data_IF_315837221426
#
_entry.id   IF_315837221426
#
_cell.length_a   1.000
_cell.length_b   1.000
_cell.length_c   1.000
_cell.angle_alpha   90.00
_cell.angle_beta   90.00
_cell.angle_gamma   90.00
#
_symmetry.space_group_name_H-M   'P 1'
#
loop_
_entity.id
_entity.type
_entity.pdbx_description
1 polymer ?
#
# COMPACT_ATOMS: atom_id res chain seq x y z
N UNK A 1 -15.84 -6.24 52.15
CA UNK A 1 -16.47 -5.63 50.61
C UNK A 1 -15.69 -5.17 49.87
N UNK A 2 -14.95 -6.46 49.54
CA UNK A 2 -13.96 -5.97 48.24
C UNK A 2 -14.79 -5.99 46.76
N UNK A 3 -14.74 -4.49 46.34
CA UNK A 3 -15.07 -3.96 44.88
C UNK A 3 -14.05 -5.05 44.15
N UNK A 4 -14.98 -5.77 43.29
CA UNK A 4 -14.21 -5.98 42.10
C UNK A 4 -14.96 -5.42 41.21
N UNK A 5 -13.50 -4.28 40.39
CA UNK A 5 -13.49 -3.85 39.70
C UNK A 5 -13.36 -4.53 38.41
N UNK A 6 -14.53 -4.57 37.31
CA UNK A 6 -14.74 -5.39 36.17
C UNK A 6 -13.81 -4.21 35.38
N UNK A 7 -12.31 -4.80 35.00
CA UNK A 7 -11.60 -4.24 33.75
C UNK A 7 -12.44 -4.79 32.54
N UNK A 8 -13.19 -3.53 31.97
CA UNK A 8 -14.09 -4.08 30.47
C UNK A 8 -13.50 -4.51 29.72
N UNK A 9 -12.98 -5.41 29.15
CA UNK A 9 -11.80 -5.89 27.79
C UNK A 9 -12.63 -5.18 26.61
N UNK A 10 -11.88 -4.16 26.39
CA UNK A 10 -12.02 -3.66 24.98
C UNK A 10 -12.42 -4.60 23.86
N UNK A 11 -13.85 -5.07 23.71
CA UNK A 11 -14.14 -6.11 23.08
C UNK A 11 -13.37 -5.81 21.30
N UNK A 12 -12.28 -7.53 21.52
CA UNK A 12 -11.19 -7.65 20.41
C UNK A 12 -11.82 -7.96 18.98
N UNK A 13 -10.99 -7.20 17.90
CA UNK A 13 -11.69 -7.54 16.76
C UNK A 13 -11.85 -9.04 16.30
N UNK A 14 -12.97 -9.62 15.79
CA UNK A 14 -13.40 -10.54 15.51
C UNK A 14 -12.20 -10.99 14.37
N UNK A 15 -11.74 -12.25 14.17
CA UNK A 15 -10.59 -12.90 13.56
C UNK A 15 -11.21 -14.07 12.53
N UNK A 16 -11.91 -13.32 11.51
CA UNK A 16 -13.07 -13.59 10.71
C UNK A 16 -12.28 -13.22 8.92
N UNK A 17 -11.57 -12.90 8.96
CA UNK A 17 -10.15 -12.50 7.62
C UNK A 17 -10.14 -13.90 7.11
N UNK A 18 -10.19 -14.72 6.34
CA UNK A 18 -9.93 -15.68 5.59
C UNK A 18 -8.98 -15.45 4.59
N UNK A 19 -8.36 -16.21 4.08
CA UNK A 19 -7.24 -16.09 3.08
C UNK A 19 -7.31 -15.09 1.87
N UNK A 20 -8.71 -15.41 1.18
CA UNK A 20 -9.43 -15.27 0.00
C UNK A 20 -9.25 -13.48 0.17
N UNK A 21 -10.19 -13.47 1.35
CA UNK A 21 -10.28 -11.48 1.90
C UNK A 21 -9.33 -10.94 1.78
N UNK A 22 -7.95 -11.92 2.37
CA UNK A 22 -6.28 -11.10 2.15
C UNK A 22 -6.02 -10.84 0.98
N UNK A 23 -6.14 -11.71 0.21
CA UNK A 23 -5.66 -11.80 -1.34
C UNK A 23 -6.56 -11.08 -2.10
N UNK A 24 -8.11 -10.64 -1.82
CA UNK A 24 -8.79 -9.61 -2.70
C UNK A 24 -8.09 -7.91 -2.22
N UNK A 25 -8.06 -7.97 -0.64
CA UNK A 25 -7.19 -6.47 -0.65
C UNK A 25 -6.14 -6.11 -0.88
N UNK A 26 -5.11 -7.26 -1.41
CA UNK A 26 -4.06 -6.86 -1.86
C UNK A 26 -3.97 -7.01 -3.50
N UNK A 27 -4.98 -7.59 -4.20
CA UNK A 27 -5.40 -7.34 -5.34
C UNK A 27 -5.65 -6.41 -5.86
N UNK A 28 -6.71 -6.24 -4.76
CA UNK A 28 -7.41 -4.43 -5.01
C UNK A 28 -6.31 -3.19 -4.44
N UNK A 29 -5.82 -3.39 -3.73
CA UNK A 29 -4.55 -2.34 -3.41
C UNK A 29 -3.78 -2.30 -4.06
N UNK A 30 -3.37 -3.11 -5.06
CA UNK A 30 -2.10 -3.39 -6.09
C UNK A 30 -2.83 -2.83 -7.58
N UNK A 31 -3.73 -3.00 -8.06
CA UNK A 31 -4.12 -2.42 -9.29
C UNK A 31 -4.80 -1.32 -8.98
N UNK A 32 -3.99 -0.49 -9.08
CA UNK A 32 -4.53 1.48 -9.41
C UNK A 32 -4.15 2.01 -10.30
N UNK A 33 -5.04 3.27 -10.44
CA UNK A 33 -4.75 4.35 -11.51
C UNK A 33 -3.48 4.25 -11.91
N UNK A 34 -2.26 4.09 -11.60
CA UNK A 34 -1.22 4.18 -11.99
C UNK A 34 -0.86 3.04 -13.01
N UNK A 35 -1.56 2.22 -13.12
CA UNK A 35 -1.64 1.31 -14.06
C UNK A 35 -2.53 1.39 -15.30
N UNK A 36 -3.58 2.22 -15.13
CA UNK A 36 -4.23 2.77 -16.39
C UNK A 36 -3.98 4.50 -16.62
N UNK A 37 -3.66 5.54 -15.95
CA UNK A 37 -3.02 6.44 -16.23
C UNK A 37 -1.68 6.44 -17.14
N UNK A 38 -1.03 6.39 -15.93
CA UNK A 38 0.52 6.40 -16.15
C UNK A 38 1.09 5.52 -17.45
N UNK A 39 0.40 4.38 -17.43
CA UNK A 39 1.04 3.41 -18.42
C UNK A 39 0.97 3.99 -20.01
N UNK A 40 -0.07 4.50 -19.77
CA UNK A 40 0.05 5.32 -21.65
C UNK A 40 1.49 6.20 -21.62
N UNK A 41 1.21 6.69 -20.79
CA UNK A 41 2.21 8.30 -20.86
C UNK A 41 3.95 7.41 -20.90
N UNK A 42 4.31 6.31 -19.77
CA UNK A 42 5.60 5.48 -19.81
C UNK A 42 5.55 4.83 -21.24
N UNK A 43 5.02 4.27 -21.89
CA UNK A 43 5.11 3.58 -23.26
C UNK A 43 5.34 4.36 -24.63
N UNK A 44 4.37 5.68 -24.55
CA UNK A 44 5.07 6.69 -25.43
C UNK A 44 6.19 7.25 -25.22
N UNK A 45 6.77 7.27 -23.77
CA UNK A 45 8.30 7.94 -23.49
C UNK A 45 9.25 6.69 -23.96
N UNK A 46 9.01 5.77 -23.17
CA UNK A 46 10.36 4.66 -23.41
C UNK A 46 10.15 3.92 -24.13
N UNK A 47 8.75 3.91 -25.40
CA UNK A 47 8.79 2.81 -26.09
C UNK A 47 8.00 1.40 -25.48
N UNK A 48 7.67 0.41 -26.30
CA UNK A 48 6.79 -0.54 -25.50
C UNK A 48 7.64 -1.75 -25.30
N UNK A 49 9.22 -1.85 -25.89
CA UNK A 49 10.00 -2.14 -25.52
C UNK A 49 10.86 -1.44 -23.98
N UNK A 50 11.20 -1.08 -23.74
CA UNK A 50 11.56 -0.05 -22.75
C UNK A 50 9.97 -0.06 -21.74
N UNK A 51 9.18 0.14 -21.67
CA UNK A 51 8.10 0.04 -20.84
C UNK A 51 8.42 -1.53 -20.18
N UNK A 52 8.34 -2.01 -20.84
CA UNK A 52 8.08 -4.12 -20.51
C UNK A 52 9.97 -4.31 -19.75
N UNK A 53 10.86 -3.65 -20.38
CA UNK A 53 12.03 -3.83 -19.28
C UNK A 53 11.76 -3.66 -18.24
N UNK A 54 11.26 -2.50 -18.20
CA UNK A 54 11.66 -1.08 -16.94
C UNK A 54 10.21 -1.66 -16.00
N UNK A 55 9.15 -2.46 -16.42
CA UNK A 55 8.44 -3.02 -15.64
C UNK A 55 8.98 -4.49 -15.12
N UNK A 56 9.37 -5.18 -15.79
CA UNK A 56 10.08 -6.36 -15.27
C UNK A 56 11.35 -5.83 -13.96
N UNK A 57 12.06 -4.96 -14.28
CA UNK A 57 12.93 -5.03 -13.31
C UNK A 57 12.51 -4.46 -12.04
N UNK A 58 11.44 -3.08 -12.35
CA UNK A 58 10.92 -3.25 -11.42
C UNK A 58 9.85 -3.99 -10.26
N UNK A 59 9.32 -4.67 -10.83
CA UNK A 59 8.55 -5.62 -10.57
C UNK A 59 9.34 -7.14 -9.96
N UNK A 60 10.88 -6.96 -10.45
CA UNK A 60 11.55 -7.95 -9.79
C UNK A 60 12.17 -7.83 -8.53
N UNK A 61 12.36 -6.24 -8.34
CA UNK A 61 13.09 -5.77 -6.77
C UNK A 61 11.74 -5.49 -6.33
N UNK A 62 10.71 -5.38 -6.73
CA UNK A 62 9.45 -5.14 -5.70
C UNK A 62 9.19 -6.76 -5.05
N UNK A 63 9.52 -7.74 -5.35
CA UNK A 63 8.56 -9.27 -5.43
C UNK A 63 10.07 -9.32 -4.02
N UNK A 64 11.23 -9.32 -4.11
CA UNK A 64 12.13 -9.46 -3.39
C UNK A 64 11.83 -8.49 -2.04
N UNK A 65 11.90 -7.63 -2.10
CA UNK A 65 11.37 -6.71 -1.31
C UNK A 65 10.03 -7.55 -0.24
N UNK A 66 8.83 -7.62 -1.34
CA UNK A 66 7.36 -8.14 -0.36
C UNK A 66 7.96 -9.09 0.24
N UNK A 67 8.78 -10.17 -0.63
CA UNK A 67 9.17 -11.90 -0.02
C UNK A 67 9.63 -10.89 1.56
N UNK A 68 10.81 -10.43 1.37
CA UNK A 68 11.29 -9.54 3.24
C UNK A 68 10.70 -9.48 3.97
N UNK A 69 9.37 -8.63 3.54
CA UNK A 69 8.35 -7.95 4.24
C UNK A 69 7.68 -9.43 4.60
N UNK A 70 7.21 -10.17 3.60
CA UNK A 70 6.64 -11.35 3.96
C UNK A 70 6.88 -12.26 5.49
N UNK A 71 8.41 -12.34 5.20
CA UNK A 71 9.27 -12.99 5.97
C UNK A 71 8.61 -12.33 7.40
N UNK A 72 9.33 -11.26 8.18
CA UNK A 72 8.95 -10.56 8.44
C UNK A 72 8.10 -10.03 9.58
N UNK A 73 7.03 -10.11 8.58
CA UNK A 73 5.21 -10.18 9.30
C UNK A 73 5.03 -11.71 9.72
N UNK A 74 5.71 -12.71 8.93
CA UNK A 74 5.20 -14.03 9.89
C UNK A 74 6.03 -14.24 10.84
N UNK A 75 7.36 -13.60 10.54
CA UNK A 75 8.12 -13.85 12.18
C UNK A 75 7.60 -13.20 13.36
N UNK A 76 7.12 -11.80 13.17
CA UNK A 76 6.72 -10.72 13.99
C UNK A 76 5.25 -10.40 13.61
N UNK A 77 4.00 -11.07 13.95
CA UNK A 77 2.75 -10.89 13.58
C UNK A 77 2.07 -9.52 14.46
N UNK A 78 2.63 -8.54 14.71
CA UNK A 78 2.26 -7.14 15.09
C UNK A 78 0.61 -6.66 14.24
N UNK A 79 0.12 -5.99 14.27
CA UNK A 79 -0.61 -5.27 13.87
C UNK A 79 -0.19 -3.71 13.71
N UNK A 80 0.88 -3.85 12.58
CA UNK A 80 1.94 -2.71 12.67
C UNK A 80 2.30 -2.38 11.31
N UNK A 81 2.52 -1.34 10.67
CA UNK A 81 3.31 -2.05 9.71
C UNK A 81 4.70 -1.59 9.41
N UNK A 82 5.67 -1.61 7.77
CA UNK A 82 6.66 -1.71 7.78
C UNK A 82 7.20 -0.82 8.84
N UNK A 83 7.23 0.51 8.95
CA UNK A 83 7.37 1.80 9.95
C UNK A 83 7.65 0.90 11.30
N UNK A 84 6.99 0.13 11.92
CA UNK A 84 7.20 -0.50 13.10
C UNK A 84 8.60 -1.34 13.16
N UNK A 85 8.63 -2.62 11.84
CA UNK A 85 9.86 -3.08 11.61
C UNK A 85 10.98 -2.16 11.23
N UNK A 86 10.87 -1.41 11.02
CA UNK A 86 11.74 0.10 10.72
C UNK A 86 12.16 0.73 12.22
N UNK A 87 11.24 1.05 12.93
CA UNK A 87 11.66 1.34 14.22
C UNK A 87 12.52 0.26 15.24
N UNK A 88 12.10 -1.10 15.09
CA UNK A 88 12.39 -2.54 16.16
C UNK A 88 14.20 -2.68 15.52
N UNK A 89 14.40 -2.50 14.12
CA UNK A 89 15.52 -3.43 13.23
C UNK A 89 16.43 -2.01 13.45
N UNK A 90 16.45 -1.05 12.88
CA UNK A 90 16.77 -0.28 12.57
C UNK A 90 17.65 1.24 13.58
N UNK A 91 16.25 1.85 13.72
CA UNK A 91 16.04 2.95 15.01
C UNK A 91 14.78 3.58 14.92
N UNK A 92 14.27 4.22 16.25
CA UNK A 92 12.99 4.91 16.56
C UNK A 92 13.19 5.90 15.62
N UNK A 93 14.05 6.84 15.27
CA UNK A 93 13.85 8.00 14.27
C UNK A 93 13.79 7.48 12.60
N UNK A 94 14.49 6.29 12.65
CA UNK A 94 13.84 5.68 10.82
C UNK A 94 12.32 5.38 10.59
N UNK A 95 11.68 4.62 11.91
CA UNK A 95 10.56 3.98 12.20
C UNK A 95 10.21 5.40 11.88
N UNK A 96 9.92 6.53 12.67
CA UNK A 96 9.11 7.94 12.77
C UNK A 96 9.41 8.22 11.03
N UNK A 97 10.25 8.11 10.70
CA UNK A 97 10.66 9.18 8.93
C UNK A 97 9.93 8.15 8.18
N UNK A 98 10.05 7.02 8.48
CA UNK A 98 8.99 5.80 7.54
C UNK A 98 7.59 6.24 7.74
N UNK A 99 7.21 6.59 8.40
CA UNK A 99 5.68 6.98 8.86
C UNK A 99 5.29 8.24 8.51
N UNK A 100 6.03 9.24 8.33
CA UNK A 100 5.98 10.47 7.56
C UNK A 100 5.89 10.15 6.54
N UNK A 101 6.79 10.10 5.34
CA UNK A 101 7.05 9.76 4.26
C UNK A 101 6.06 8.90 3.93
N UNK A 102 5.20 7.25 4.32
CA UNK A 102 4.07 6.74 4.33
C UNK A 102 2.95 7.91 4.08
N UNK A 103 2.86 8.71 4.96
CA UNK A 103 1.70 9.30 5.32
C UNK A 103 1.93 10.10 4.03
N UNK A 104 2.60 10.77 3.86
CA UNK A 104 3.22 11.85 2.74
C UNK A 104 2.40 11.54 1.35
N UNK A 105 3.24 9.92 1.03
CA UNK A 105 2.95 9.21 0.20
C UNK A 105 0.90 9.38 -0.33
N UNK A 106 0.19 8.83 0.56
CA UNK A 106 -0.94 8.53 0.50
C UNK A 106 -1.50 9.78 -0.05
N UNK A 107 -1.21 11.36 1.09
CA UNK A 107 -1.63 12.29 0.72
C UNK A 107 -1.62 12.48 -0.63
N UNK A 108 -0.75 12.86 -1.29
CA UNK A 108 0.01 12.58 -2.86
C UNK A 108 -1.05 12.22 -3.53
N UNK A 109 -0.92 10.21 -3.37
CA UNK A 109 -2.10 9.66 -4.13
C UNK A 109 -3.03 9.97 -4.49
N UNK A 110 -4.15 10.68 -2.81
CA UNK A 110 -5.20 11.28 -3.12
C UNK A 110 -5.20 12.45 -4.57
N UNK A 111 -5.07 13.11 -4.31
CA UNK A 111 -4.18 14.26 -5.46
C UNK A 111 -4.38 13.83 -6.85
N UNK A 112 -3.75 13.06 -6.98
CA UNK A 112 -3.36 11.89 -8.24
C UNK A 112 -4.72 11.11 -8.30
N UNK A 113 -5.56 10.74 -7.70
CA UNK A 113 -6.42 9.74 -8.20
C UNK A 113 -7.38 10.73 -8.34
N UNK A 114 -8.08 12.34 -7.82
CA UNK A 114 -8.50 13.79 -7.62
C UNK A 114 -8.31 13.69 -8.82
N UNK A 115 -6.57 13.84 -9.88
CA UNK A 115 -6.88 14.11 -11.62
C UNK A 115 -6.70 13.28 -12.06
N UNK A 116 -6.69 11.75 -12.23
CA UNK A 116 -7.34 10.80 -12.58
C UNK A 116 -8.88 10.66 -13.16
N UNK A 117 -9.49 10.94 -12.14
CA UNK A 117 -11.07 11.00 -12.00
C UNK A 117 -11.18 12.25 -13.03
N UNK A 118 -11.34 13.59 -12.95
CA UNK A 118 -11.22 14.41 -13.79
C UNK A 118 -10.36 13.74 -15.07
N UNK A 119 -9.94 13.51 -15.26
CA UNK A 119 -9.02 12.53 -16.99
C UNK A 119 -10.28 11.79 -17.52
N UNK A 120 -10.65 10.87 -16.42
CA UNK A 120 -11.82 10.51 -17.24
C UNK A 120 -13.31 10.56 -17.32
N UNK A 121 -13.83 11.38 -16.29
CA UNK A 121 -14.65 12.25 -16.65
C UNK A 121 -14.47 13.25 -17.73
N UNK A 122 -13.78 13.86 -18.39
CA UNK A 122 -13.59 14.23 -19.59
C UNK A 122 -13.44 13.29 -21.13
N UNK A 123 -12.63 12.26 -20.41
CA UNK A 123 -12.81 11.22 -21.80
C UNK A 123 -14.39 10.88 -22.09
N UNK A 124 -15.23 10.88 -21.09
CA UNK A 124 -16.45 10.53 -21.42
C UNK A 124 -17.78 11.63 -21.53
N UNK A 125 -17.54 12.49 -21.08
CA UNK A 125 -18.36 13.56 -21.11
C UNK A 125 -17.49 15.00 -21.70
N UNK A 126 -16.78 15.16 -22.77
CA UNK A 126 -16.21 16.09 -23.86
C UNK A 126 -16.66 17.37 -23.90
N UNK A 127 -18.42 17.59 -23.33
CA UNK A 127 -18.99 18.43 -23.75
C UNK A 127 -19.96 19.28 -23.24
N UNK A 128 -19.09 18.64 -21.57
CA UNK A 128 -19.73 19.38 -20.26
C UNK A 128 -18.83 20.16 -19.62
#
# INVERSE_FOLDING_TARGET
>A
MVSQDKTTQAPGLRRELKARHLTMIAIGGSIGTGLFVASGATISQAGPGGALLSYMLIGLMVYFLMTSLGELAAYMPVSGSFATYGQQYVEEGFGFALGWNYWYNWAVTIAVDLVASQLVMNYWFPDT
#
